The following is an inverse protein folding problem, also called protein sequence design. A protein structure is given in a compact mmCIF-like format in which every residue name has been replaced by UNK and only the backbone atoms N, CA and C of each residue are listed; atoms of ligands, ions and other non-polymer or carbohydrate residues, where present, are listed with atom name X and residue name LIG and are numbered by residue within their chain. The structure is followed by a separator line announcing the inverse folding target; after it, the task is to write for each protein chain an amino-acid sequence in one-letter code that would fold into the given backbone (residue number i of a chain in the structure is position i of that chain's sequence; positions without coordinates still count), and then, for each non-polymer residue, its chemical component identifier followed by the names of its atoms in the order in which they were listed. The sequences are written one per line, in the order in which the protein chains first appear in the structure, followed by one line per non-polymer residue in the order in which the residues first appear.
data_IF_392290868034
#
_entry.id   IF_392290868034
#
_cell.length_a   1.000
_cell.length_b   1.000
_cell.length_c   1.000
_cell.angle_alpha   90.00
_cell.angle_beta   90.00
_cell.angle_gamma   90.00
#
_symmetry.space_group_name_H-M   'P 1'
#
loop_
_entity.id
_entity.type
_entity.pdbx_description
1 polymer ?
#
# COMPACT_ATOMS: atom_id res chain seq x y z
N UNK A 1 22.74 -2.18 4.60
CA UNK A 1 22.14 -2.88 2.85
C UNK A 1 23.24 -1.51 2.04
N UNK A 2 24.25 -1.22 1.99
CA UNK A 2 25.40 -0.04 1.62
C UNK A 2 25.59 -0.68 0.17
N UNK A 3 25.03 -1.47 -0.64
CA UNK A 3 25.36 -2.10 -1.88
C UNK A 3 24.10 -2.20 -2.62
N UNK A 4 22.91 -1.94 -2.09
CA UNK A 4 21.09 -2.28 -2.85
C UNK A 4 21.16 -1.00 -4.00
N UNK A 5 21.00 -0.90 -5.15
CA UNK A 5 20.37 -0.35 -6.00
C UNK A 5 19.46 0.38 -6.07
N UNK A 6 19.19 1.76 -6.27
CA UNK A 6 17.91 2.01 -6.73
C UNK A 6 16.90 1.63 -7.18
N UNK A 7 16.82 0.53 -8.45
CA UNK A 7 16.41 -0.20 -9.24
C UNK A 7 15.79 -1.23 -8.72
N UNK A 8 16.99 -1.91 -7.89
CA UNK A 8 16.81 -3.18 -7.28
C UNK A 8 15.35 -2.80 -6.02
N UNK A 9 15.77 -2.20 -4.96
CA UNK A 9 14.94 -1.58 -4.31
C UNK A 9 13.52 -1.27 -4.44
N UNK A 10 13.42 -0.36 -5.89
CA UNK A 10 12.00 -0.27 -6.67
C UNK A 10 11.01 -1.31 -6.95
N UNK A 11 11.74 -2.48 -7.31
CA UNK A 11 11.59 -3.50 -7.78
C UNK A 11 10.78 -4.66 -6.46
N UNK A 12 11.63 -4.77 -5.24
CA UNK A 12 11.01 -5.08 -4.45
C UNK A 12 10.04 -4.43 -3.79
N UNK A 13 9.83 -2.89 -3.30
CA UNK A 13 8.72 -2.34 -3.09
C UNK A 13 7.53 -2.53 -4.15
N UNK A 14 7.63 -2.74 -5.53
CA UNK A 14 6.59 -2.64 -6.51
C UNK A 14 6.15 -4.05 -6.34
N UNK A 15 7.25 -5.04 -6.03
CA UNK A 15 6.37 -6.68 -5.79
C UNK A 15 5.91 -6.93 -4.24
N UNK A 16 6.18 -6.20 -3.17
CA UNK A 16 5.54 -5.99 -2.17
C UNK A 16 3.63 -5.02 -2.00
N UNK A 17 4.19 -3.98 -3.20
CA UNK A 17 3.04 -3.53 -3.23
C UNK A 17 1.55 -4.94 -3.86
N UNK A 18 2.20 -5.79 -5.20
CA UNK A 18 1.56 -6.52 -5.76
C UNK A 18 0.99 -7.68 -4.82
N UNK A 19 1.95 -8.03 -3.97
CA UNK A 19 1.55 -9.01 -2.67
C UNK A 19 0.48 -8.68 -1.97
N UNK A 20 0.48 -7.47 -1.32
CA UNK A 20 -0.42 -6.80 -0.47
C UNK A 20 -1.80 -6.09 -1.28
N UNK A 21 -2.16 -5.86 -2.74
CA UNK A 21 -3.10 -5.58 -3.50
C UNK A 21 -2.95 -3.98 -2.97
N UNK A 22 -1.93 -3.38 -2.59
CA UNK A 22 -2.06 -1.95 -2.37
C UNK A 22 -1.45 -0.97 -3.85
N UNK A 23 -1.12 0.33 -3.56
CA UNK A 23 -0.79 1.29 -4.57
C UNK A 23 0.65 1.21 -4.42
N UNK A 24 1.53 1.46 -5.52
CA UNK A 24 3.30 1.30 -5.46
C UNK A 24 3.22 2.52 -4.42
N UNK A 25 2.69 3.50 -4.92
CA UNK A 25 2.95 4.70 -4.26
C UNK A 25 2.98 4.88 -2.95
N UNK A 26 1.79 4.43 -2.47
CA UNK A 26 1.40 4.34 -0.79
C UNK A 26 2.34 3.36 0.26
N UNK A 27 2.68 1.91 -0.91
CA UNK A 27 4.16 1.53 -0.51
C UNK A 27 4.97 1.71 -0.20
N UNK A 28 5.82 2.55 -1.25
CA UNK A 28 6.95 3.42 -1.48
C UNK A 28 7.04 4.53 -0.46
N UNK A 29 5.66 5.22 -0.25
CA UNK A 29 5.67 6.47 1.18
C UNK A 29 6.20 5.65 2.58
N UNK A 30 5.24 4.57 2.79
CA UNK A 30 5.78 3.97 3.85
C UNK A 30 6.92 3.91 4.05
N UNK A 31 7.57 3.13 2.91
CA UNK A 31 9.29 2.56 3.38
C UNK A 31 9.86 3.69 3.14
N UNK A 32 9.66 4.88 2.46
CA UNK A 32 10.47 6.25 2.69
C UNK A 32 10.49 6.61 4.11
N UNK A 33 9.32 6.90 4.04
CA UNK A 33 9.06 7.63 5.51
C UNK A 33 9.65 6.58 7.08
N UNK A 34 10.21 5.44 6.53
CA UNK A 34 10.46 4.76 7.83
C UNK A 34 12.10 4.75 7.63
N UNK A 35 12.42 4.51 6.06
CA UNK A 35 13.53 4.91 5.79
C UNK A 35 14.88 6.11 6.40
N UNK A 36 13.43 7.50 6.37
CA UNK A 36 14.34 8.44 6.92
C UNK A 36 14.20 8.79 8.28
N UNK A 37 13.14 8.34 9.25
CA UNK A 37 12.52 8.58 10.22
C UNK A 37 12.53 7.72 11.18
N UNK A 38 13.28 6.50 10.53
CA UNK A 38 12.54 4.99 11.89
C UNK A 38 13.71 4.01 11.47
N UNK A 39 14.58 4.33 10.82
CA UNK A 39 15.79 3.60 9.83
C UNK A 39 16.20 2.61 10.92
N UNK A 40 16.70 3.08 12.26
CA UNK A 40 17.64 2.53 13.45
C UNK A 40 16.43 1.66 13.72
N UNK A 41 14.74 1.51 13.71
CA UNK A 41 14.42 0.41 14.07
C UNK A 41 14.30 -0.93 13.39
N UNK A 42 14.91 -0.85 12.18
CA UNK A 42 14.74 -1.91 11.41
C UNK A 42 16.25 -2.44 10.81
N UNK A 43 16.57 -3.43 10.76
CA UNK A 43 17.96 -4.30 10.46
C UNK A 43 18.27 -3.85 8.98
N UNK A 44 17.29 -3.77 7.71
CA UNK A 44 17.45 -4.03 6.16
C UNK A 44 16.65 -3.12 5.54
N UNK A 45 16.48 -3.21 4.03
CA UNK A 45 15.35 -2.58 3.35
C UNK A 45 14.47 -3.30 3.38
N UNK A 46 14.66 -4.77 3.16
CA UNK A 46 13.74 -6.05 3.21
C UNK A 46 13.11 -6.09 3.89
N UNK A 47 13.67 -5.60 5.10
CA UNK A 47 12.39 -6.04 6.73
C UNK A 47 11.60 -4.68 6.63
N UNK A 48 12.31 -3.37 6.13
CA UNK A 48 10.98 -2.42 5.88
C UNK A 48 9.78 -2.68 5.06
N UNK A 49 10.29 -3.13 3.96
CA UNK A 49 9.48 -3.49 3.06
C UNK A 49 8.50 -4.55 3.31
N UNK A 50 8.69 -5.72 4.06
CA UNK A 50 7.84 -6.39 4.41
C UNK A 50 6.88 -5.91 5.65
N UNK A 51 7.68 -5.28 6.61
CA UNK A 51 6.64 -4.21 7.55
C UNK A 51 5.89 -3.73 6.93
N UNK A 52 6.11 -2.79 5.79
CA UNK A 52 5.13 -2.12 4.98
C UNK A 52 4.09 -2.94 4.36
N UNK A 53 4.26 -4.51 3.51
CA UNK A 53 3.51 -5.11 3.09
C UNK A 53 2.76 -5.84 4.03
N UNK A 54 3.11 -6.40 5.23
CA UNK A 54 1.98 -7.04 6.42
C UNK A 54 0.85 -5.71 6.59
N UNK A 55 1.64 -4.42 6.51
CA UNK A 55 1.01 -3.18 6.97
C UNK A 55 -0.17 -3.04 6.47
N UNK A 56 -0.20 -2.78 4.56
CA UNK A 56 -0.94 -3.04 3.94
C UNK A 56 -1.77 -3.91 4.04
N UNK A 57 -1.69 -5.46 4.08
CA UNK A 57 -2.91 -6.65 4.24
C UNK A 57 -3.16 -6.61 5.57
N UNK A 58 -2.85 -5.74 6.49
CA UNK A 58 -3.31 -5.48 7.95
C UNK A 58 -4.87 -4.70 7.90
N UNK A 59 -4.40 -3.38 7.25
CA UNK A 59 -5.52 -2.59 6.49
C UNK A 59 -6.60 -3.39 5.80
N UNK A 60 -6.24 -3.98 4.90
CA UNK A 60 -7.06 -4.87 3.80
C UNK A 60 -8.18 -5.83 4.79
N UNK A 61 -7.81 -6.58 5.66
CA UNK A 61 -7.68 -7.13 6.81
C UNK A 61 -9.04 -6.70 7.45
N UNK A 62 -8.85 -5.56 7.90
CA UNK A 62 -9.74 -5.03 8.49
C UNK A 62 -10.59 -4.32 7.77
N UNK A 63 -10.38 -4.04 6.53
CA UNK A 63 -11.71 -3.74 5.47
C UNK A 63 -11.65 -2.04 5.73
N UNK A 64 -10.32 -1.19 6.46
CA UNK A 64 -10.44 0.13 6.19
C UNK A 64 -10.02 0.58 4.78
N UNK A 65 -10.62 1.92 4.99
CA UNK A 65 -10.91 2.41 3.55
C UNK A 65 -9.81 2.98 2.76
N UNK A 66 -9.40 3.52 2.04
CA UNK A 66 -8.25 3.98 1.40
C UNK A 66 -7.68 5.71 2.40
N UNK A 67 -8.81 6.06 2.36
CA UNK A 67 -8.48 7.34 3.49
C UNK A 67 -7.99 6.77 5.29
N UNK A 68 -8.84 6.34 5.98
CA UNK A 68 -8.69 5.48 7.30
C UNK A 68 -7.12 4.71 7.02
N UNK A 69 -6.95 4.41 5.87
CA UNK A 69 -5.34 3.52 5.36
C UNK A 69 -4.54 4.77 5.27
N UNK A 70 -4.79 5.78 4.57
CA UNK A 70 -3.89 6.71 5.07
C UNK A 70 -3.16 7.65 6.40
N UNK A 71 -4.88 7.57 6.81
CA UNK A 71 -3.80 8.14 8.21
C UNK A 71 -3.52 7.60 8.80
N UNK A 72 -3.64 6.25 9.29
CA UNK A 72 -3.55 5.75 10.27
C UNK A 72 -2.02 4.95 9.72
N UNK A 73 -1.66 5.27 8.17
CA UNK A 73 -0.25 4.54 8.03
C UNK A 73 0.47 6.08 8.73
N UNK A 74 0.05 7.51 8.37
CA UNK A 74 0.30 8.58 8.62
C UNK A 74 0.86 8.58 10.38
N UNK A 75 -0.05 8.28 10.91
CA UNK A 75 -0.03 8.13 12.12
C UNK A 75 0.57 7.26 12.72
N UNK A 76 0.74 6.08 12.09
CA UNK A 76 1.58 5.00 12.73
C UNK A 76 3.43 5.37 12.24
N UNK A 77 3.45 5.78 11.23
CA UNK A 77 4.85 5.87 10.86
C UNK A 77 5.54 7.03 11.76
N UNK A 78 4.66 8.34 11.86
CA UNK A 78 5.14 9.32 12.83
C UNK A 78 5.18 8.75 14.73
N UNK A 79 4.35 7.62 14.97
CA UNK A 79 4.76 7.25 16.43
C UNK A 79 5.90 6.41 15.93
N UNK A 80 6.26 5.51 15.04
CA UNK A 80 7.95 4.74 15.26
C UNK A 80 8.56 5.20 15.08
N UNK A 81 9.04 6.65 14.35
CA UNK A 81 9.84 8.00 14.20
C UNK A 81 10.14 8.53 15.42
N UNK A 82 8.92 8.81 16.14
CA UNK A 82 9.22 9.11 17.38
C UNK A 82 10.06 8.17 18.53
N UNK A 83 9.97 6.92 17.99
CA UNK A 83 10.30 5.59 18.93
C UNK A 83 9.40 4.55 19.85
N UNK A 84 8.13 5.63 20.02
CA UNK A 84 7.49 4.96 20.70
C UNK A 84 5.67 5.35 20.34
N UNK A 85 5.09 4.19 19.98
CA UNK A 85 3.92 4.62 19.76
C UNK A 85 2.87 4.65 20.99
N UNK A 86 2.10 5.99 21.05
CA UNK A 86 1.07 5.99 22.03
C UNK A 86 0.02 7.09 21.85
N UNK A 87 -1.02 7.35 22.48
CA UNK A 87 -1.60 8.75 21.83
C UNK A 87 -2.65 8.31 20.99
N UNK A 88 -2.72 9.35 20.32
CA UNK A 88 -3.21 9.45 19.35
C UNK A 88 -3.06 8.77 18.18
N UNK A 89 -1.69 8.40 17.55
CA UNK A 89 -0.98 7.31 17.07
C UNK A 89 -1.87 6.07 17.02
N UNK A 90 -1.80 5.33 18.39
CA UNK A 90 -2.09 4.68 18.88
C UNK A 90 -3.97 4.40 18.42
N UNK A 91 -4.30 4.97 18.90
CA UNK A 91 -6.10 5.07 18.56
C UNK A 91 -6.43 4.97 17.04
N UNK A 92 -5.51 5.69 16.21
CA UNK A 92 -6.05 6.07 15.07
C UNK A 92 -5.43 4.56 14.54
N UNK A 93 -4.75 3.85 14.83
CA UNK A 93 -4.47 1.92 14.56
C UNK A 93 -5.89 1.51 15.27
N UNK A 94 -5.86 1.48 16.07
CA UNK A 94 -7.08 0.94 16.60
C UNK A 94 -8.54 0.86 16.37
N UNK A 95 -8.77 2.08 15.65
CA UNK A 95 -10.01 2.30 15.06
C UNK A 95 -9.88 1.60 13.40
N UNK A 96 -8.61 1.79 13.01
CA UNK A 96 -8.02 1.68 11.37
C UNK A 96 -7.88 -0.24 10.68
N UNK A 97 -7.32 -0.85 11.80
CA UNK A 97 -6.72 -1.63 12.13
C UNK A 97 -6.29 -2.29 13.28
N UNK A 98 -7.87 -2.81 13.87
CA UNK A 98 -7.77 -3.65 15.69
C UNK A 98 -7.04 -4.69 15.42
N UNK A 99 -6.90 -5.45 14.05
CA UNK A 99 -6.18 -6.77 14.24
C UNK A 99 -4.45 -6.64 14.55
N UNK A 100 -4.21 -5.22 13.93
CA UNK A 100 -2.96 -4.97 13.91
C UNK A 100 -2.43 -4.64 15.72
N UNK A 101 -3.20 -4.33 16.22
CA UNK A 101 -2.68 -4.02 17.94
C UNK A 101 -3.12 -5.45 18.56
N UNK A 102 -4.00 -6.36 17.80
CA UNK A 102 -4.14 -7.53 18.34
C UNK A 102 -2.88 -8.39 18.23
N UNK A 103 -2.14 -7.81 17.06
CA UNK A 103 -0.71 -8.63 16.87
C UNK A 103 0.12 -8.08 17.91
N UNK A 104 0.31 -6.87 18.24
CA UNK A 104 0.96 -6.54 19.27
C UNK A 104 0.60 -7.31 20.55
N UNK A 105 -0.48 -7.59 20.84
CA UNK A 105 -0.98 -7.59 22.24
C UNK A 105 -0.79 -8.90 22.12
N UNK A 106 -0.59 -9.95 21.32
CA UNK A 106 -0.42 -11.13 20.76
C UNK A 106 1.64 -11.58 21.48
N UNK A 107 1.90 -10.47 20.46
CA UNK A 107 3.41 -10.29 20.73
C UNK A 107 4.06 -10.43 22.18
N UNK A 108 3.18 -9.35 23.01
CA UNK A 108 3.89 -8.84 24.23
C UNK A 108 3.03 -9.98 25.50
N UNK A 109 2.30 -11.05 24.83
CA UNK A 109 1.87 -11.95 25.84
C UNK A 109 0.76 -11.44 26.43
N UNK A 110 0.18 -10.13 26.33
CA UNK A 110 -0.55 -9.37 26.77
C UNK A 110 -2.53 -9.25 26.17
N UNK A 111 -3.28 -9.00 27.31
CA UNK A 111 -4.95 -8.60 26.53
C UNK A 111 -5.27 -7.37 25.73
N UNK A 112 -5.67 -7.45 24.53
CA UNK A 112 -5.45 -6.02 23.76
C UNK A 112 -6.04 -4.59 25.20
N UNK A 113 -6.66 -5.05 26.30
CA UNK A 113 -7.40 -3.40 26.70
C UNK A 113 -5.30 -3.28 27.15
N UNK A 114 -4.84 -4.04 27.45
CA UNK A 114 -3.55 -3.63 28.45
C UNK A 114 -2.75 -2.70 27.41
N UNK A 115 -3.21 -2.83 26.11
CA UNK A 115 -2.02 -2.31 25.42
C UNK A 115 -1.80 -0.69 25.50
N UNK A 116 -3.01 0.07 25.57
CA UNK A 116 -3.33 1.22 25.91
C UNK A 116 -2.73 1.89 27.08
N UNK A 117 -2.13 0.89 28.20
CA UNK A 117 -1.56 1.34 29.51
C UNK A 117 0.11 1.41 29.36
N UNK A 118 0.16 -0.12 28.60
CA UNK A 118 1.66 -0.20 27.91
C UNK A 118 1.84 1.15 27.18
N UNK A 119 1.13 1.76 26.45
CA UNK A 119 1.61 2.96 25.77
C UNK A 119 1.75 4.30 26.43
N UNK A 120 0.66 4.45 27.66
CA UNK A 120 0.81 5.15 27.77
C UNK A 120 2.38 5.06 28.72
N UNK A 121 3.02 4.11 29.63
CA UNK A 121 4.47 3.75 29.82
C UNK A 121 5.33 4.21 28.50
N UNK A 122 5.03 4.13 27.20
CA UNK A 122 6.26 4.30 26.60
C UNK A 122 6.60 2.53 26.19
N UNK A 123 6.27 1.69 26.66
CA UNK A 123 6.62 0.31 26.10
C UNK A 123 6.37 -0.47 25.02
N UNK A 124 5.39 0.08 24.07
CA UNK A 124 5.39 0.70 22.65
C UNK A 124 6.48 0.88 21.34
N UNK A 125 7.43 0.47 22.16
CA UNK A 125 8.35 0.89 21.13
C UNK A 125 8.38 0.70 19.60
N UNK A 126 9.26 1.40 18.43
CA UNK A 126 9.06 1.05 17.21
C UNK A 126 9.64 -0.50 16.86
N UNK A 127 10.55 -1.06 17.33
CA UNK A 127 11.17 -2.06 17.81
C UNK A 127 9.92 -3.14 18.15
N UNK A 128 9.41 -2.90 19.34
CA UNK A 128 8.24 -3.64 19.77
C UNK A 128 7.16 -3.96 18.36
N UNK A 129 6.21 -2.95 18.04
CA UNK A 129 5.61 -2.57 16.86
C UNK A 129 6.02 -3.66 15.81
N UNK A 130 7.33 -3.12 15.58
CA UNK A 130 8.34 -3.62 13.87
C UNK A 130 8.14 -5.34 14.27
N UNK A 131 8.35 -6.13 15.76
CA UNK A 131 8.70 -7.30 15.87
C UNK A 131 7.54 -8.12 15.85
N UNK A 132 6.43 -7.33 16.36
CA UNK A 132 5.06 -7.83 16.10
C UNK A 132 4.44 -7.98 15.43
N UNK A 133 4.41 -7.21 14.19
CA UNK A 133 4.49 -7.15 12.98
C UNK A 133 4.38 -8.42 11.40
N UNK A 134 6.25 -8.26 12.56
CA UNK A 134 7.07 -8.72 11.90
C UNK A 134 6.92 -10.64 12.07
N UNK A 135 6.69 -10.83 13.30
CA UNK A 135 6.65 -12.28 13.89
C UNK A 135 5.37 -12.76 13.16
N UNK A 136 4.21 -12.11 13.06
CA UNK A 136 2.52 -12.17 12.31
C UNK A 136 2.82 -12.79 11.27
N UNK A 137 3.37 -12.54 10.40
CA UNK A 137 3.71 -12.07 8.80
C UNK A 137 3.00 -13.43 8.03
N UNK A 138 2.95 -14.69 8.78
CA UNK A 138 2.46 -16.20 8.30
C UNK A 138 1.07 -16.19 8.52
N UNK A 139 0.67 -15.16 9.60
CA UNK A 139 -0.81 -15.44 9.68
C UNK A 139 -1.50 -14.40 9.27
N UNK A 140 -0.81 -13.23 9.01
CA UNK A 140 -1.21 -12.06 8.27
C UNK A 140 -1.50 -12.42 6.70
N UNK A 141 -0.81 -13.15 5.92
CA UNK A 141 -0.61 -14.18 4.88
C UNK A 141 -1.85 -15.36 4.94
N UNK A 142 -1.69 -15.51 5.64
CA UNK A 142 -3.21 -16.55 5.63
C UNK A 142 -4.51 -16.09 5.98
N UNK A 143 -4.86 -14.65 6.67
CA UNK A 143 -5.64 -14.31 6.81
C UNK A 143 -6.03 -13.33 5.61
N UNK A 144 -5.18 -12.72 5.03
CA UNK A 144 -5.58 -11.86 3.71
C UNK A 144 -5.48 -12.55 2.54
N UNK A 145 -5.00 -13.82 2.56
CA UNK A 145 -5.34 -15.12 1.14
C UNK A 145 -6.85 -15.33 1.38
N UNK A 146 -7.80 -15.24 2.40
CA UNK A 146 -9.04 -15.88 2.83
C UNK A 146 -9.97 -14.20 2.13
N UNK A 147 -9.40 -12.94 1.77
CA UNK A 147 -10.13 -11.88 1.28
C UNK A 147 -10.26 -12.18 -0.51
N UNK A 148 -11.63 -12.10 -0.68
CA UNK A 148 -11.63 -12.15 -3.06
C UNK A 148 -10.83 -11.06 -3.10
N UNK A 149 -10.50 -11.18 -4.23
CA UNK A 149 -9.94 -9.92 -4.57
C UNK A 149 -11.12 -9.08 -5.92
N UNK A 150 -11.21 -8.08 -5.26
CA UNK A 150 -12.07 -6.94 -5.97
C UNK A 150 -11.12 -6.56 -7.04
N UNK A 151 -12.57 -5.55 -7.75
CA UNK A 151 -12.16 -5.14 -8.69
C UNK A 151 -11.39 -3.64 -8.76
N UNK A 152 -11.69 -2.93 -7.51
CA UNK A 152 -10.64 -2.36 -7.39
C UNK A 152 -8.88 -2.51 -7.21
N UNK A 153 -9.32 -4.10 -6.11
CA UNK A 153 -8.03 -4.43 -6.08
C UNK A 153 -7.23 -4.88 -7.51
N UNK A 154 -7.73 -5.46 -8.35
CA UNK A 154 -7.19 -5.68 -9.69
C UNK A 154 -6.91 -4.31 -10.49
N UNK A 155 -7.96 -3.29 -10.36
CA UNK A 155 -7.33 -1.85 -10.85
C UNK A 155 -5.46 -1.64 -10.36
N UNK A 156 -5.73 -1.53 -9.45
CA UNK A 156 -4.49 -1.07 -8.29
C UNK A 156 -3.36 -2.20 -8.96
N UNK A 157 -3.93 -3.02 -8.95
CA UNK A 157 -2.77 -4.04 -9.78
C UNK A 157 -2.05 -3.75 -11.00
N UNK A 158 -2.72 -3.68 -11.90
CA UNK A 158 -2.79 -3.57 -13.07
C UNK A 158 -2.23 -1.75 -13.38
N UNK A 159 -2.47 -0.74 -12.33
CA UNK A 159 -1.78 0.45 -12.31
C UNK A 159 -0.63 0.37 -12.34
N UNK A 160 -0.27 -0.36 -10.96
CA UNK A 160 1.05 -0.72 -10.54
C UNK A 160 1.70 -1.75 -11.86
N UNK A 161 1.60 -2.16 -12.26
CA UNK A 161 1.98 -3.04 -13.75
C UNK A 161 2.79 -2.15 -14.82
N UNK A 162 1.78 -1.13 -14.84
CA UNK A 162 1.77 0.13 -16.09
C UNK A 162 2.79 0.99 -15.55
N UNK A 163 2.86 1.61 -14.21
CA UNK A 163 3.25 2.11 -13.68
C UNK A 163 5.34 1.49 -13.61
N UNK A 164 5.32 0.52 -13.35
CA UNK A 164 6.40 -0.44 -13.48
C UNK A 164 6.85 -0.31 -14.89
N UNK A 165 6.21 -1.05 -15.38
CA UNK A 165 6.23 -0.91 -17.28
C UNK A 165 6.61 0.47 -17.68
N UNK A 166 6.54 1.56 -17.33
CA UNK A 166 6.68 2.95 -18.12
C UNK A 166 8.19 3.25 -17.08
N UNK A 167 8.53 2.89 -15.58
CA UNK A 167 9.70 3.42 -15.86
C UNK A 167 10.78 2.39 -16.07
N UNK A 168 10.72 1.36 -16.47
CA UNK A 168 11.85 0.78 -17.21
C UNK A 168 11.72 1.44 -18.12
N UNK A 169 11.10 2.12 -19.08
CA UNK A 169 11.73 2.66 -20.52
C UNK A 169 11.48 4.20 -20.15
N UNK A 170 11.46 4.64 -19.47
CA UNK A 170 11.55 6.07 -18.90
C UNK A 170 11.96 7.06 -19.55
N UNK A 171 13.27 6.95 -19.74
CA UNK A 171 14.13 7.91 -21.03
C UNK A 171 13.75 7.81 -22.65
N UNK A 172 13.65 6.51 -22.84
CA UNK A 172 13.41 6.63 -24.37
C UNK A 172 11.83 6.52 -24.65
N UNK A 173 11.14 6.47 -23.69
CA UNK A 173 9.47 6.81 -23.60
C UNK A 173 9.70 8.25 -23.43
N UNK A 174 10.20 9.26 -22.61
CA UNK A 174 10.41 10.57 -22.30
C UNK A 174 10.26 11.64 -24.24
N UNK A 175 11.68 11.07 -23.96
CA UNK A 175 12.32 11.52 -25.95
C UNK A 175 11.31 10.79 -26.83
N UNK A 176 10.22 9.67 -27.20
CA UNK A 176 9.23 9.31 -27.71
C UNK A 176 8.05 10.26 -27.63
N UNK A 177 7.36 10.44 -26.27
CA UNK A 177 6.60 11.08 -26.99
C UNK A 177 6.77 12.58 -26.57
N UNK A 178 7.92 13.24 -26.62
CA UNK A 178 8.14 14.38 -26.70
C UNK A 178 8.36 14.21 -28.73
N UNK A 179 8.57 13.55 -28.65
CA UNK A 179 9.05 13.46 -30.65
C UNK A 179 7.51 13.80 -31.17
N UNK A 180 7.15 13.73 -32.71
CA UNK A 180 6.29 14.99 -33.50
C UNK A 180 5.45 13.03 -33.85
N UNK A 181 6.15 11.73 -33.75
CA UNK A 181 5.17 10.64 -34.17
C UNK A 181 4.73 9.73 -32.68
N UNK A 182 5.30 10.15 -31.21
CA UNK A 182 4.59 10.30 -29.93
C UNK A 182 3.65 10.91 -29.67
N UNK A 183 4.13 12.19 -30.30
CA UNK A 183 2.46 12.86 -29.69
C UNK A 183 1.26 12.48 -30.64
N UNK A 184 1.42 11.86 -31.91
CA UNK A 184 0.46 11.26 -32.93
C UNK A 184 0.19 10.40 -32.50
N UNK A 185 0.71 9.47 -32.19
CA UNK A 185 0.37 8.12 -31.77
C UNK A 185 -0.29 8.28 -30.12
N UNK A 186 0.10 9.07 -28.90
CA UNK A 186 -0.93 9.87 -28.10
C UNK A 186 -2.04 10.21 -28.80
N UNK A 187 -1.97 10.69 -29.40
CA UNK A 187 -3.70 11.66 -29.70
C UNK A 187 -4.14 10.59 -30.50
N UNK A 188 -3.63 9.53 -31.39
CA UNK A 188 -4.42 8.39 -31.86
C UNK A 188 -4.57 7.45 -30.92
N UNK A 189 -4.73 7.46 -29.49
CA UNK A 189 -4.54 6.38 -28.74
C UNK A 189 -5.97 7.25 -27.64
N UNK A 190 -5.50 8.30 -27.55
CA UNK A 190 -6.64 9.09 -26.95
C UNK A 190 -7.89 8.78 -27.93
N UNK A 191 -8.19 9.26 -29.27
CA UNK A 191 -9.01 9.60 -29.72
C UNK A 191 -9.78 8.10 -30.37
N UNK A 192 -9.04 6.92 -29.95
CA UNK A 192 -9.49 5.65 -30.09
C UNK A 192 -10.43 5.25 -28.64
N UNK A 193 -9.88 5.78 -27.54
CA UNK A 193 -10.81 5.65 -26.32
C UNK A 193 -11.82 6.15 -26.33
N UNK A 194 -12.12 7.70 -26.84
CA UNK A 194 -13.45 8.80 -27.05
C UNK A 194 -14.40 8.12 -27.96
N UNK A 195 -13.60 7.13 -29.37
CA UNK A 195 -14.53 6.41 -29.99
C UNK A 195 -14.88 5.19 -29.32
N UNK A 196 -14.31 4.44 -28.54
CA UNK A 196 -14.65 3.13 -27.53
C UNK A 196 -15.94 3.37 -26.59
N UNK A 197 -15.33 4.70 -25.78
CA UNK A 197 -16.48 5.20 -24.87
C UNK A 197 -17.76 5.77 -25.69
N UNK A 198 -17.80 6.36 -26.77
CA UNK A 198 -18.76 7.00 -27.65
C UNK A 198 -19.52 5.71 -28.12
N UNK A 199 -18.98 4.70 -28.47
CA UNK A 199 -19.97 3.56 -28.72
C UNK A 199 -20.24 2.58 -28.24
N UNK A 200 -19.61 2.52 -26.23
CA UNK A 200 -20.65 2.19 -25.86
C UNK A 200 -21.34 2.58 -25.25
N UNK A 201 -21.34 4.08 -24.72
CA UNK A 201 -22.80 4.79 -24.63
C UNK A 201 -23.20 4.86 -25.63
N UNK A 202 -23.25 4.98 -26.83
CA UNK A 202 -24.20 4.51 -27.76
C UNK A 202 -25.05 2.95 -27.68
N UNK A 203 -24.07 1.80 -27.60
CA UNK A 203 -24.73 0.77 -27.12
C UNK A 203 -25.74 0.84 -26.11
N UNK A 204 -25.50 1.49 -25.04
CA UNK A 204 -26.23 1.61 -23.27
C UNK A 204 -27.62 2.05 -23.85
N UNK A 205 -27.25 2.99 -24.80
CA UNK A 205 -28.84 4.17 -24.96
C UNK A 205 -29.59 3.18 -25.96
N UNK A 206 -29.25 2.24 -26.66
CA UNK A 206 -29.77 1.50 -27.57
C UNK A 206 -30.76 0.60 -26.95
N UNK A 207 -29.87 -0.33 -25.95
CA UNK A 207 -30.11 -0.90 -24.58
C UNK A 207 -31.22 -0.48 -23.90
N UNK A 208 -31.54 0.39 -23.13
CA UNK A 208 -32.18 1.21 -22.22
C UNK A 208 -33.59 1.39 -23.25
N UNK A 209 -33.47 1.86 -24.62
CA UNK A 209 -34.26 2.33 -25.50
C UNK A 209 -35.16 1.11 -25.95
N UNK A 210 -34.69 -0.07 -26.05
CA UNK A 210 -35.36 -1.18 -26.21
C UNK A 210 -36.00 -1.58 -24.72
N UNK A 211 -35.64 -1.81 -23.91
CA UNK A 211 -36.56 -2.05 -22.77
C UNK A 211 -37.55 -1.32 -22.64
N UNK A 212 -37.71 -0.40 -22.86
CA UNK A 212 -39.29 0.27 -22.92
C UNK A 212 -39.95 0.58 -23.85
N UNK A 213 -39.72 -0.81 -24.83
CA UNK A 213 -41.31 -1.08 -25.09
C UNK A 213 -41.39 -2.88 -25.29
#
# INVERSE_FOLDING_TARGET
DGNQSTAELQRMIYQSAQRSRAAYTDTANIVTRLGMNAKEAFNSNAEMIQFAENLNKQFKIAGATQEETASATLQLTQGLSSGVLRGEELNSVFESAPNLIRNIADYLGVGIGEIRNLASEGRLTAEVVKNAVLSASEEIDKNFRTIPMGFQDAMTMVRNAGMNAFQRVGEQMNSFLNSDTGKKVLNGLISGIEILANVASGAISLLEAGANL
#
